data_IF_854760002523
#
_entry.id   IF_854760002523
#
_cell.length_a   1.000
_cell.length_b   1.000
_cell.length_c   1.000
_cell.angle_alpha   90.00
_cell.angle_beta   90.00
_cell.angle_gamma   90.00
#
_symmetry.space_group_name_H-M   'P 1'
#
loop_
_entity.id
_entity.type
_entity.pdbx_description
1 polymer ?
#
# COMPACT_ATOMS: atom_id res chain seq x y z
N UNK A 1 -4.53 6.34 31.08
CA UNK A 1 -4.05 6.47 29.61
C UNK A 1 -5.29 5.22 29.12
N UNK A 2 -6.34 5.91 27.98
CA UNK A 2 -7.21 5.32 27.18
C UNK A 2 -6.53 4.56 26.06
N UNK A 3 -6.19 2.87 26.27
CA UNK A 3 -6.07 2.45 25.47
C UNK A 3 -7.04 2.52 24.62
N UNK A 4 -5.92 2.83 22.77
CA UNK A 4 -6.87 2.78 21.85
C UNK A 4 -7.28 1.74 21.59
N UNK A 5 -7.37 0.51 22.01
CA UNK A 5 -8.00 -0.65 21.51
C UNK A 5 -9.30 -0.94 21.85
N UNK A 6 -10.19 0.16 22.41
CA UNK A 6 -11.84 0.40 21.94
C UNK A 6 -12.11 1.06 21.19
N UNK A 7 -11.34 1.76 20.82
CA UNK A 7 -12.40 2.71 19.76
C UNK A 7 -12.25 1.82 18.52
N UNK A 8 -13.47 2.35 18.32
CA UNK A 8 -13.75 1.24 16.97
C UNK A 8 -14.99 2.29 16.23
N UNK A 9 -13.91 2.87 15.11
CA UNK A 9 -14.63 3.98 14.24
C UNK A 9 -15.06 3.40 13.28
N UNK A 10 -16.28 4.13 13.24
CA UNK A 10 -17.22 4.14 11.70
C UNK A 10 -16.49 4.63 10.29
N UNK A 11 -16.07 3.97 9.57
CA UNK A 11 -14.94 4.40 8.60
C UNK A 11 -16.05 5.43 7.37
N UNK A 12 -17.27 5.22 7.33
CA UNK A 12 -18.31 6.28 6.58
C UNK A 12 -18.74 7.17 7.30
N UNK A 13 -18.14 8.27 8.07
CA UNK A 13 -17.55 9.27 8.82
C UNK A 13 -16.68 10.43 8.29
N UNK A 14 -16.62 11.07 8.38
CA UNK A 14 -15.61 12.33 7.27
C UNK A 14 -14.66 12.14 9.36
N UNK A 15 -13.22 12.27 8.67
CA UNK A 15 -12.41 12.57 9.63
C UNK A 15 -12.70 11.27 10.75
N UNK A 16 -13.25 10.29 10.60
CA UNK A 16 -13.00 8.94 11.65
C UNK A 16 -11.66 8.80 11.27
N UNK A 17 -10.99 8.14 12.33
CA UNK A 17 -9.14 7.71 12.10
C UNK A 17 -9.35 6.27 11.23
N UNK A 18 -10.65 5.73 11.16
CA UNK A 18 -10.35 3.81 11.03
C UNK A 18 -10.56 4.36 9.09
N UNK A 19 -11.44 5.68 9.05
CA UNK A 19 -11.40 5.95 7.53
C UNK A 19 -10.12 6.79 7.08
N UNK A 20 -8.87 7.24 7.65
CA UNK A 20 -7.92 7.79 7.17
C UNK A 20 -6.93 6.18 7.44
N UNK A 21 -7.30 5.33 7.70
CA UNK A 21 -6.63 4.09 7.76
C UNK A 21 -6.50 3.37 5.93
N UNK A 22 -8.12 3.58 5.90
CA UNK A 22 -8.71 2.86 4.97
C UNK A 22 -7.97 3.23 3.34
N UNK A 23 -8.03 4.75 3.88
CA UNK A 23 -7.51 5.63 2.81
C UNK A 23 -5.97 5.32 2.14
N UNK A 24 -5.31 4.99 3.72
CA UNK A 24 -3.88 4.50 2.96
C UNK A 24 -3.60 2.97 2.81
N UNK A 25 -4.38 2.25 3.33
CA UNK A 25 -4.20 1.01 2.86
C UNK A 25 -5.29 0.63 1.12
N UNK A 26 -6.20 1.53 1.15
CA UNK A 26 -6.55 1.67 0.15
C UNK A 26 -5.58 2.02 -1.19
N UNK A 27 -4.57 2.80 -0.74
CA UNK A 27 -3.29 3.24 -2.02
C UNK A 27 -2.55 2.09 -2.47
N UNK A 28 -3.06 2.40 -4.03
CA UNK A 28 -2.15 1.13 -4.85
C UNK A 28 -0.41 0.70 -4.21
N UNK A 29 -0.02 1.73 -3.90
CA UNK A 29 1.44 1.64 -4.12
C UNK A 29 1.69 1.32 -2.54
N UNK A 30 1.05 1.63 -1.44
CA UNK A 30 0.56 1.04 -0.29
C UNK A 30 0.96 -0.43 -0.17
N UNK A 31 -0.22 -0.81 -1.04
CA UNK A 31 -0.18 -2.53 -1.52
C UNK A 31 1.03 -3.41 -2.25
N UNK A 32 1.40 -2.40 -3.03
CA UNK A 32 3.03 -2.75 -3.41
C UNK A 32 3.96 -2.74 -2.99
N UNK A 33 4.09 -1.98 -1.87
CA UNK A 33 5.70 -1.86 -0.65
C UNK A 33 5.17 -2.29 0.12
N UNK A 34 3.98 -3.14 0.44
CA UNK A 34 3.71 -4.17 1.64
C UNK A 34 3.84 -5.77 1.27
N UNK A 35 3.73 -5.42 0.09
CA UNK A 35 4.33 -6.57 -0.65
C UNK A 35 5.41 -7.05 -0.95
N UNK A 36 6.19 -6.16 -1.36
CA UNK A 36 7.58 -6.03 -1.67
C UNK A 36 8.51 -6.62 -0.46
N UNK A 37 8.26 -5.66 0.88
CA UNK A 37 8.67 -5.68 1.57
C UNK A 37 8.43 -7.25 2.20
N UNK A 38 7.46 -7.94 2.13
CA UNK A 38 7.27 -9.22 2.87
C UNK A 38 7.83 -9.97 3.62
N UNK A 39 9.04 -10.17 2.34
CA UNK A 39 10.12 -11.25 3.20
C UNK A 39 11.31 -10.68 3.64
N UNK A 40 11.56 -9.41 3.31
CA UNK A 40 13.01 -8.57 2.75
C UNK A 40 13.28 -7.30 3.75
N UNK A 41 14.22 -6.88 4.10
CA UNK A 41 14.57 -5.66 4.15
C UNK A 41 14.84 -5.29 3.20
N UNK A 42 14.59 -4.47 2.97
CA UNK A 42 15.24 -3.44 1.33
C UNK A 42 15.66 -1.79 1.57
N UNK A 43 16.78 -1.51 0.29
CA UNK A 43 16.70 -0.42 0.91
C UNK A 43 15.50 0.41 -0.65
N UNK A 44 15.82 2.07 -0.38
CA UNK A 44 14.86 2.91 -1.21
C UNK A 44 15.13 2.21 -2.43
N UNK A 45 16.08 2.05 -3.05
CA UNK A 45 16.46 1.93 -4.08
C UNK A 45 16.27 0.76 -4.90
N UNK A 46 16.09 -0.87 -4.01
CA UNK A 46 15.84 -1.99 -4.40
C UNK A 46 14.57 -1.71 -4.46
N UNK A 47 13.69 -1.02 -3.71
CA UNK A 47 11.98 -0.82 -3.50
C UNK A 47 11.67 0.16 -4.50
N UNK A 48 12.53 1.25 -5.40
CA UNK A 48 11.97 1.64 -6.61
C UNK A 48 12.03 0.92 -7.87
N UNK A 49 13.06 0.10 -7.94
CA UNK A 49 13.44 -1.14 -8.88
C UNK A 49 11.90 -2.17 -8.95
N UNK A 50 12.10 -2.75 -7.78
CA UNK A 50 10.63 -3.92 -7.65
C UNK A 50 9.23 -3.23 -7.80
N UNK A 51 9.00 -1.49 -7.63
CA UNK A 51 8.03 -1.28 -7.83
C UNK A 51 8.07 -0.35 -9.42
N UNK A 52 7.91 -1.12 -10.32
CA UNK A 52 7.80 -0.43 -11.89
C UNK A 52 6.95 0.55 -11.57
N UNK A 53 7.19 2.17 -12.22
CA UNK A 53 6.43 2.68 -12.35
C UNK A 53 6.50 3.87 -11.41
N UNK A 54 6.72 3.67 -10.16
CA UNK A 54 6.60 4.54 -8.83
C UNK A 54 7.60 5.71 -9.20
N UNK A 55 7.40 7.16 -8.88
CA UNK A 55 8.59 8.03 -8.94
C UNK A 55 9.16 8.10 -7.48
N UNK A 56 10.45 8.83 -7.46
CA UNK A 56 10.89 8.65 -6.64
C UNK A 56 9.95 9.52 -5.28
N UNK A 57 9.46 11.10 -5.51
CA UNK A 57 8.75 11.15 -4.80
C UNK A 57 7.54 11.29 -4.01
N UNK A 58 6.92 9.78 -5.34
CA UNK A 58 5.50 9.25 -4.77
C UNK A 58 6.37 7.87 -3.16
N UNK A 59 7.09 7.37 -3.71
CA UNK A 59 8.02 6.37 -2.76
C UNK A 59 8.04 6.86 -1.53
N UNK A 60 8.68 8.09 -1.64
CA UNK A 60 9.08 9.13 -0.59
C UNK A 60 8.14 8.94 0.34
N UNK A 61 6.70 9.34 -0.19
CA UNK A 61 5.55 9.79 0.61
C UNK A 61 5.27 8.55 0.82
N UNK A 62 4.59 7.83 0.14
CA UNK A 62 4.30 6.57 0.61
C UNK A 62 5.08 6.15 1.74
N UNK A 63 6.22 5.74 1.73
CA UNK A 63 6.98 5.38 2.84
C UNK A 63 6.97 6.03 4.15
N UNK A 64 6.76 7.55 4.06
CA UNK A 64 6.77 8.29 4.93
C UNK A 64 5.83 7.94 6.24
N UNK A 65 4.35 7.86 5.25
CA UNK A 65 3.20 7.74 5.92
C UNK A 65 2.74 6.72 6.02
N UNK A 66 3.79 5.40 5.89
CA UNK A 66 3.43 4.24 6.44
C UNK A 66 4.45 3.58 7.57
N UNK A 67 5.50 4.66 7.83
CA UNK A 67 6.50 4.89 9.04
C UNK A 67 5.87 5.54 10.19
N UNK A 68 4.95 6.68 9.41
CA UNK A 68 3.98 7.21 10.68
C UNK A 68 2.75 6.74 11.10
N UNK A 69 2.53 5.85 9.87
CA UNK A 69 1.48 4.57 10.89
C UNK A 69 1.95 3.39 11.21
N UNK A 70 3.25 3.67 11.58
CA UNK A 70 3.90 2.07 12.35
C UNK A 70 3.70 1.12 11.64
N UNK A 71 3.50 0.86 10.37
CA UNK A 71 3.33 -0.08 9.49
C UNK A 71 4.37 -0.49 9.01
N UNK A 72 5.81 0.53 9.07
CA UNK A 72 6.90 0.35 8.17
C UNK A 72 8.31 1.20 9.23
N UNK A 73 8.71 0.50 9.87
CA UNK A 73 10.30 0.93 10.29
C UNK A 73 11.48 1.02 9.45
N UNK A 74 12.28 2.50 9.43
CA UNK A 74 13.31 3.10 9.10
C UNK A 74 14.24 3.10 9.65
N UNK A 75 15.66 2.02 9.09
CA UNK A 75 16.73 2.06 9.75
C UNK A 75 17.52 2.89 9.47
N UNK A 76 18.12 3.32 10.29
CA UNK A 76 19.50 4.57 9.39
C UNK A 76 21.09 3.83 9.88
N UNK A 77 21.76 3.28 9.10
CA UNK A 77 23.34 2.79 9.54
C UNK A 77 23.98 3.70 9.11
N UNK A 78 25.14 4.14 10.17
CA UNK A 78 25.81 4.99 9.85
C UNK A 78 27.20 4.45 9.70
N UNK A 79 27.30 4.49 7.82
CA UNK A 79 28.21 3.69 7.33
C UNK A 79 28.55 4.45 5.89
N UNK A 80 29.75 4.60 4.92
CA UNK A 80 29.64 6.05 4.06
C UNK A 80 29.96 4.91 2.58
N UNK A 81 29.07 4.76 2.25
CA UNK A 81 27.73 5.60 2.39
C UNK A 81 26.50 5.68 2.92
N UNK A 82 26.01 6.30 3.58
CA UNK A 82 24.95 6.10 4.55
C UNK A 82 24.05 4.99 3.87
N UNK A 83 23.65 4.05 4.84
CA UNK A 83 22.42 3.03 4.41
C UNK A 83 21.40 3.37 5.19
N UNK A 84 20.46 3.30 4.55
CA UNK A 84 18.51 3.52 5.18
C UNK A 84 18.11 2.06 4.36
N UNK A 85 17.35 1.60 5.36
CA UNK A 85 17.03 0.21 5.07
C UNK A 85 15.12 0.47 6.08
N UNK A 86 14.60 -0.33 4.72
CA UNK A 86 13.01 -0.21 5.17
C UNK A 86 12.32 -1.72 5.32
N UNK A 87 11.57 -2.07 6.51
CA UNK A 87 11.30 -2.99 6.98
C UNK A 87 9.90 -3.00 7.60
N UNK A 88 9.21 -4.10 7.21
CA UNK A 88 7.45 -4.14 7.70
C UNK A 88 7.68 -4.07 9.28
N UNK A 89 6.91 -3.59 10.04
CA UNK A 89 6.68 -3.49 11.38
C UNK A 89 5.89 -5.00 11.86
N UNK A 90 5.63 -5.64 13.13
CA UNK A 90 4.08 -6.51 13.05
C UNK A 90 2.99 -6.08 12.78
N UNK A 91 2.45 -5.05 12.83
CA UNK A 91 1.04 -4.31 12.19
C UNK A 91 1.66 -4.36 10.76
N UNK A 92 2.54 -4.08 10.46
CA UNK A 92 2.91 -4.04 8.58
C UNK A 92 2.07 -5.64 7.95
N UNK A 93 3.32 -6.87 8.96
CA UNK A 93 2.93 -7.76 8.59
C UNK A 93 1.80 -8.07 8.70
N UNK A 94 1.10 -8.29 9.67
CA UNK A 94 -0.45 -8.56 10.01
C UNK A 94 -1.08 -7.79 8.95
N UNK A 95 -1.15 -6.51 8.27
CA UNK A 95 -1.92 -6.05 7.22
C UNK A 95 -1.88 -6.82 5.57
N UNK A 96 -0.13 -7.37 5.63
CA UNK A 96 0.02 -8.10 4.49
C UNK A 96 -1.20 -9.28 4.52
N UNK A 97 -1.80 -9.72 4.90
CA UNK A 97 -2.82 -11.41 4.61
C UNK A 97 -3.80 -10.57 4.31
N UNK A 98 -4.49 -9.14 4.51
CA UNK A 98 -5.81 -8.67 3.82
C UNK A 98 -5.43 -8.00 2.49
N UNK A 99 -3.89 -7.53 2.02
CA UNK A 99 -3.18 -7.14 0.82
C UNK A 99 -3.83 -7.98 0.18
N UNK A 100 -2.48 -9.23 0.63
CA UNK A 100 -2.47 -10.28 -0.30
C UNK A 100 -3.78 -11.23 -0.77
N UNK A 101 -4.99 -10.82 -0.22
CA UNK A 101 -5.93 -11.73 -0.10
C UNK A 101 -6.73 -10.75 -1.40
N UNK A 102 -6.55 -9.10 -1.38
CA UNK A 102 -6.90 -8.38 -2.32
C UNK A 102 -5.88 -8.39 -4.00
N UNK A 103 -4.77 -8.56 -3.96
CA UNK A 103 -4.10 -8.76 -4.87
C UNK A 103 -4.12 -10.12 -5.60
N UNK A 104 -4.81 -11.42 -5.09
CA UNK A 104 -4.91 -12.40 -5.37
C UNK A 104 -6.46 -12.10 -5.91
N UNK A 105 -6.91 -11.51 -5.59
CA UNK A 105 -8.49 -11.15 -5.95
C UNK A 105 -8.65 -10.57 -7.42
N UNK A 106 -7.76 -9.63 -7.31
CA UNK A 106 -7.50 -8.62 -8.50
C UNK A 106 -6.87 -9.58 -9.76
N UNK A 107 -6.37 -10.68 -9.72
CA UNK A 107 -5.31 -11.78 -10.37
C UNK A 107 -6.35 -12.44 -10.88
N UNK A 108 -7.27 -13.10 -9.91
CA UNK A 108 -8.64 -13.97 -10.38
C UNK A 108 -9.95 -13.67 -10.89
N UNK A 109 -9.36 -12.30 -11.26
CA UNK A 109 -10.78 -11.38 -11.79
C UNK A 109 -10.49 -10.54 -13.12
N UNK A 110 -9.11 -10.57 -13.11
CA UNK A 110 -8.90 -9.78 -14.53
C UNK A 110 -9.47 -9.79 -15.45
N UNK A 111 -9.55 -11.13 -16.01
CA UNK A 111 -10.47 -11.53 -17.11
C UNK A 111 -11.90 -10.84 -17.12
N UNK A 112 -12.64 -10.72 -16.44
CA UNK A 112 -13.89 -10.46 -16.02
C UNK A 112 -13.84 -9.32 -15.67
N UNK A 113 -13.48 -8.24 -15.13
CA UNK A 113 -13.44 -7.11 -15.11
C UNK A 113 -12.73 -6.55 -16.68
N UNK A 114 -11.80 -6.89 -17.08
CA UNK A 114 -11.34 -6.67 -17.98
C UNK A 114 -12.50 -6.64 -19.31
N UNK A 115 -13.29 -7.45 -19.12
CA UNK A 115 -14.45 -7.98 -20.41
C UNK A 115 -15.35 -7.05 -20.07
N UNK A 116 -15.81 -6.67 -18.77
CA UNK A 116 -16.81 -5.62 -18.44
C UNK A 116 -16.78 -4.17 -19.13
N UNK A 117 -15.28 -4.42 -18.78
CA UNK A 117 -14.80 -2.88 -18.84
C UNK A 117 -14.89 -2.25 -20.71
N UNK A 118 -14.33 -3.72 -21.20
CA UNK A 118 -15.03 -3.69 -22.73
C UNK A 118 -16.25 -3.35 -23.34
N UNK A 119 -17.11 -3.96 -22.48
CA UNK A 119 -18.28 -4.17 -22.55
C UNK A 119 -18.99 -2.66 -22.89
N UNK A 120 -18.53 -1.87 -21.44
CA UNK A 120 -18.82 -0.56 -21.24
C UNK A 120 -18.68 0.07 -22.03
N UNK A 121 -17.36 0.43 -22.69
CA UNK A 121 -16.79 1.15 -24.06
C UNK A 121 -17.21 1.07 -25.24
N UNK A 122 -17.70 -0.45 -25.18
CA UNK A 122 -18.38 -0.53 -26.54
C UNK A 122 -20.02 0.38 -26.38
N UNK A 123 -20.51 0.19 -25.42
CA UNK A 123 -21.99 0.85 -25.14
C UNK A 123 -21.99 2.81 -25.11
N UNK A 124 -20.44 3.07 -24.68
CA UNK A 124 -20.39 4.69 -24.94
C UNK A 124 -19.89 5.02 -25.95
N UNK A 125 -18.91 4.19 -27.39
CA UNK A 125 -18.91 4.28 -28.02
C UNK A 125 -19.67 5.14 -28.86
N UNK A 126 -19.13 6.34 -29.38
CA UNK A 126 -20.39 7.38 -30.02
C UNK A 126 -21.13 6.49 -31.33
N UNK A 127 -22.21 6.21 -31.70
CA UNK A 127 -22.95 5.67 -33.61
C UNK A 127 -22.38 6.52 -33.88
N UNK A 128 -21.39 6.35 -34.79
CA UNK A 128 -20.81 6.91 -36.31
C UNK A 128 -22.02 6.64 -37.48
#
# INVERSE_FOLDING_TARGET
LVTNNHIRGNPYEQGCPTRRILDRIGDKWTVLIVGALEEDTLRFSELRRRIEGISQKMLTQTLRGLEEDGLVTRTVTAEVPVRVEYRLTDAGQSLRIPLKALEDWSIDHLGQVLDAQAAHQSKDAPSS
#
